data_IF_410751373102
#
_entry.id   IF_410751373102
#
_cell.length_a   1.000
_cell.length_b   1.000
_cell.length_c   1.000
_cell.angle_alpha   90.00
_cell.angle_beta   90.00
_cell.angle_gamma   90.00
#
_symmetry.space_group_name_H-M   'P 1'
#
loop_
_entity.id
_entity.type
_entity.pdbx_description
1 polymer ?
#
# COMPACT_ATOMS: atom_id res chain seq x y z
N UNK A 1 -11.73 -8.57 11.11
CA UNK A 1 -12.05 -7.36 10.92
C UNK A 1 -12.57 -8.07 9.62
N UNK A 2 -14.02 -7.64 9.44
CA UNK A 2 -14.36 -8.14 8.02
C UNK A 2 -13.47 -7.00 7.25
N UNK A 3 -13.27 -7.65 5.94
CA UNK A 3 -12.57 -7.98 4.76
C UNK A 3 -13.53 -7.02 3.45
N UNK A 4 -14.88 -7.42 3.84
CA UNK A 4 -15.78 -6.42 2.59
C UNK A 4 -15.78 -5.06 2.92
N UNK A 5 -16.54 -5.05 4.55
CA UNK A 5 -16.35 -3.97 5.03
C UNK A 5 -15.20 -2.92 5.25
N UNK A 6 -14.16 -3.47 5.27
CA UNK A 6 -13.30 -2.59 4.94
C UNK A 6 -13.19 -1.99 3.50
N UNK A 7 -13.71 -2.73 2.62
CA UNK A 7 -13.20 -2.31 0.99
C UNK A 7 -14.20 -1.44 1.28
N UNK A 8 -15.41 -1.63 1.32
CA UNK A 8 -16.76 -0.96 0.97
C UNK A 8 -16.76 0.73 1.74
N UNK A 9 -16.16 0.51 3.03
CA UNK A 9 -15.68 2.07 3.47
C UNK A 9 -14.61 2.53 2.51
N UNK A 10 -13.34 1.86 2.17
CA UNK A 10 -12.26 2.46 1.24
C UNK A 10 -12.81 2.72 0.20
N UNK A 11 -14.30 2.33 -0.62
CA UNK A 11 -14.82 3.00 -2.15
C UNK A 11 -15.23 4.20 -1.34
N UNK A 12 -15.63 4.38 -0.53
CA UNK A 12 -16.56 6.01 0.55
C UNK A 12 -15.54 7.14 -0.01
N UNK A 13 -14.40 6.53 0.27
CA UNK A 13 -12.92 7.60 -0.19
C UNK A 13 -12.63 7.65 -1.40
N UNK A 14 -13.53 7.05 -2.64
CA UNK A 14 -13.27 7.05 -3.81
C UNK A 14 -14.24 8.57 -4.90
N UNK A 15 -14.91 8.91 -3.92
CA UNK A 15 -16.00 10.08 -4.00
C UNK A 15 -15.35 11.40 -4.17
N UNK A 16 -15.87 12.08 -4.32
CA UNK A 16 -15.91 13.57 -3.86
C UNK A 16 -16.41 13.70 -2.44
N UNK A 17 -15.46 15.09 -2.48
CA UNK A 17 -15.53 15.45 -0.78
C UNK A 17 -16.54 15.66 0.30
N UNK A 18 -18.16 16.49 -0.70
CA UNK A 18 -19.29 16.33 -0.59
C UNK A 18 -20.02 14.86 -0.38
N UNK A 19 -20.05 14.09 -1.80
CA UNK A 19 -20.54 13.36 -1.94
C UNK A 19 -20.10 11.91 -0.90
N UNK A 20 -19.06 12.08 -0.50
CA UNK A 20 -18.25 11.30 0.77
C UNK A 20 -19.16 11.71 1.98
N UNK A 21 -18.52 13.12 2.47
CA UNK A 21 -19.35 13.50 3.58
C UNK A 21 -20.68 13.47 3.58
N UNK A 22 -21.60 13.34 2.73
CA UNK A 22 -23.16 13.27 2.73
C UNK A 22 -23.15 11.68 3.15
N UNK A 23 -22.09 11.36 2.89
CA UNK A 23 -22.73 9.04 2.24
C UNK A 23 -22.41 8.94 4.04
N UNK A 24 -21.08 9.20 4.68
CA UNK A 24 -20.73 8.93 5.49
C UNK A 24 -21.61 9.61 6.65
N UNK A 25 -21.79 10.74 7.10
CA UNK A 25 -23.01 11.07 7.59
C UNK A 25 -24.37 10.42 7.59
N UNK A 26 -24.77 9.98 6.66
CA UNK A 26 -25.92 8.67 6.36
C UNK A 26 -25.59 7.57 7.11
N UNK A 27 -24.35 7.00 6.79
CA UNK A 27 -24.49 5.76 7.42
C UNK A 27 -24.15 5.72 8.92
N UNK A 28 -23.24 7.35 9.28
CA UNK A 28 -23.26 7.09 10.98
C UNK A 28 -24.54 7.52 11.61
N UNK A 29 -25.44 8.26 10.78
CA UNK A 29 -26.91 8.64 11.27
C UNK A 29 -27.70 6.82 11.65
N UNK A 30 -27.71 6.05 10.19
CA UNK A 30 -28.52 4.54 10.93
C UNK A 30 -27.20 3.62 11.61
N UNK A 31 -26.42 3.78 11.68
CA UNK A 31 -25.44 3.41 13.20
C UNK A 31 -26.13 3.74 14.02
N UNK A 32 -26.05 5.17 14.32
CA UNK A 32 -26.24 5.88 15.37
C UNK A 32 -27.59 5.47 16.10
N UNK A 33 -28.33 5.62 15.05
CA UNK A 33 -30.39 5.02 15.28
C UNK A 33 -30.40 3.76 15.59
N UNK A 34 -29.98 2.48 15.12
CA UNK A 34 -30.03 1.16 15.40
C UNK A 34 -29.17 0.92 17.05
N UNK A 35 -28.05 1.18 17.08
CA UNK A 35 -27.46 0.72 18.36
C UNK A 35 -28.01 2.09 19.39
N UNK A 36 -28.31 3.13 19.27
CA UNK A 36 -29.39 4.20 20.25
C UNK A 36 -31.26 2.84 20.76
N UNK A 37 -31.74 2.34 19.64
CA UNK A 37 -32.41 1.82 19.58
C UNK A 37 -32.85 -0.04 19.45
N UNK A 38 -31.77 -0.99 19.42
CA UNK A 38 -31.68 -2.00 19.01
C UNK A 38 -32.80 -3.28 18.26
N UNK A 39 -34.02 -2.71 19.52
CA UNK A 39 -34.93 -3.37 19.14
C UNK A 39 -36.14 -2.94 18.15
N UNK A 40 -36.18 -1.84 17.88
CA UNK A 40 -37.22 -1.38 17.14
C UNK A 40 -36.86 -1.20 16.05
N UNK A 41 -37.78 -1.86 15.18
CA UNK A 41 -38.27 -2.04 13.88
C UNK A 41 -38.07 -0.80 12.69
N UNK A 42 -38.38 0.31 13.43
CA UNK A 42 -38.57 1.38 12.16
C UNK A 42 -37.05 1.81 12.14
N UNK A 43 -36.25 1.54 13.15
CA UNK A 43 -34.87 1.88 13.11
C UNK A 43 -34.23 1.01 12.01
N UNK A 44 -34.95 0.15 12.24
CA UNK A 44 -33.84 -1.24 11.65
C UNK A 44 -33.92 -1.13 9.47
N UNK A 45 -34.87 -0.19 9.55
CA UNK A 45 -35.34 -0.33 8.06
C UNK A 45 -34.77 0.82 7.32
N UNK A 46 -34.56 0.97 6.40
CA UNK A 46 -34.32 1.89 5.66
C UNK A 46 -34.70 1.72 4.46
N UNK A 47 -36.32 3.06 4.18
CA UNK A 47 -36.55 2.98 2.52
C UNK A 47 -35.73 3.48 1.18
N UNK A 48 -35.97 2.62 0.36
CA UNK A 48 -35.25 3.20 -0.77
C UNK A 48 -35.76 4.57 -1.37
N UNK A 49 -36.88 4.87 -1.11
CA UNK A 49 -37.44 6.11 -1.22
C UNK A 49 -37.01 7.21 -0.54
N UNK A 50 -36.18 7.16 0.41
CA UNK A 50 -36.08 7.94 1.54
C UNK A 50 -34.86 8.81 0.65
N UNK A 51 -35.02 10.33 0.79
CA UNK A 51 -34.11 11.50 0.87
C UNK A 51 -32.28 10.61 0.97
N UNK A 52 -32.18 10.49 1.79
CA UNK A 52 -31.24 9.91 2.66
C UNK A 52 -30.64 9.11 1.77
N UNK A 53 -31.49 8.07 1.30
CA UNK A 53 -30.94 7.27 0.70
C UNK A 53 -30.51 7.22 -0.88
N UNK A 54 -31.62 8.26 -1.14
CA UNK A 54 -31.76 8.77 -3.12
C UNK A 54 -30.87 9.93 -3.37
N UNK A 55 -30.25 10.52 -2.13
CA UNK A 55 -29.49 11.50 -2.69
C UNK A 55 -27.92 11.77 -1.94
N UNK A 56 -27.99 10.58 -0.80
CA UNK A 56 -26.76 10.24 -0.23
C UNK A 56 -26.12 9.09 -0.34
N UNK A 57 -27.15 8.40 -0.02
CA UNK A 57 -26.10 6.77 -0.40
C UNK A 57 -25.99 6.02 -1.98
N UNK A 58 -27.01 6.17 -2.38
CA UNK A 58 -26.80 5.87 -3.57
C UNK A 58 -25.78 6.31 -4.75
N UNK A 59 -25.93 7.70 -4.62
CA UNK A 59 -24.80 9.03 -5.74
C UNK A 59 -23.50 8.06 -5.08
N UNK A 60 -23.36 7.69 -3.85
CA UNK A 60 -21.75 7.43 -3.39
C UNK A 60 -21.21 5.90 -3.63
N UNK A 61 -20.37 5.88 -4.53
CA UNK A 61 -19.43 4.50 -4.32
C UNK A 61 -19.34 3.91 -2.72
N UNK A 62 -19.88 2.85 -2.68
CA UNK A 62 -19.64 2.10 -1.13
C UNK A 62 -20.74 2.35 -0.30
N UNK A 63 -21.80 3.51 -1.06
CA UNK A 63 -22.52 3.32 0.53
C UNK A 63 -23.48 2.93 0.52
N UNK A 64 -24.22 2.15 -0.63
CA UNK A 64 -25.44 1.46 -0.76
C UNK A 64 -24.64 -0.21 0.24
N UNK A 65 -23.13 -0.63 -0.49
CA UNK A 65 -22.55 -1.30 0.12
C UNK A 65 -22.24 -1.92 1.57
N UNK A 66 -22.12 -0.47 1.88
CA UNK A 66 -21.64 -0.50 3.64
C UNK A 66 -22.87 -1.13 4.34
N UNK A 67 -23.86 -0.83 3.59
CA UNK A 67 -25.51 -1.47 4.18
C UNK A 67 -25.47 -2.64 4.25
N UNK A 68 -25.03 -3.67 2.95
CA UNK A 68 -24.90 -4.97 2.79
C UNK A 68 -24.26 -5.33 3.29
N UNK A 69 -22.63 -4.83 3.85
CA UNK A 69 -21.72 -5.67 4.55
C UNK A 69 -21.72 -5.74 6.32
N UNK A 70 -22.54 -4.49 6.68
CA UNK A 70 -23.60 -4.54 8.02
C UNK A 70 -24.35 -5.49 8.32
N UNK A 71 -24.91 -6.33 7.49
CA UNK A 71 -25.91 -7.03 7.41
C UNK A 71 -27.18 -6.91 7.10
N UNK A 72 -27.72 -4.97 6.15
CA UNK A 72 -29.01 -5.35 5.49
C UNK A 72 -29.30 -6.29 4.31
N UNK A 73 -30.49 -6.24 4.38
CA UNK A 73 -31.03 -7.09 3.33
C UNK A 73 -31.84 -6.58 2.46
N UNK A 74 -32.02 -6.60 1.37
CA UNK A 74 -32.65 -5.56 0.37
C UNK A 74 -34.29 -6.54 -0.31
N UNK A 75 -35.26 -6.11 0.38
CA UNK A 75 -36.61 -6.25 0.11
C UNK A 75 -37.37 -5.53 -0.95
N UNK A 76 -38.58 -5.55 -1.26
CA UNK A 76 -38.74 -4.89 -2.56
C UNK A 76 -38.78 -3.37 -2.55
N UNK A 77 -39.25 -2.92 -1.70
CA UNK A 77 -39.12 -1.65 -1.01
C UNK A 77 -38.11 -0.95 -0.40
N UNK A 78 -37.10 -1.33 0.30
CA UNK A 78 -36.40 -1.14 1.38
C UNK A 78 -35.33 -1.98 1.83
N UNK A 79 -34.11 -1.67 2.98
CA UNK A 79 -33.20 -2.13 3.18
C UNK A 79 -33.66 -2.73 4.49
N UNK A 80 -33.92 -3.64 5.18
CA UNK A 80 -34.12 -4.13 6.49
C UNK A 80 -32.60 -4.83 7.00
N UNK A 81 -32.23 -4.78 8.22
CA UNK A 81 -31.64 -5.48 9.28
C UNK A 81 -32.16 -6.30 10.18
N UNK A 82 -32.11 -7.43 10.17
CA UNK A 82 -32.59 -8.99 10.93
C UNK A 82 -32.38 -8.48 12.03
N UNK A 83 -33.47 -9.35 13.49
CA UNK A 83 -33.32 -8.64 14.55
C UNK A 83 -32.01 -9.57 14.92
N UNK A 84 -31.64 -10.78 14.06
CA UNK A 84 -30.36 -11.53 14.96
C UNK A 84 -29.22 -10.93 14.34
N UNK A 85 -29.35 -10.20 13.36
CA UNK A 85 -27.87 -9.55 12.82
C UNK A 85 -26.92 -9.04 14.26
N UNK A 86 -26.08 -9.05 14.44
CA UNK A 86 -24.88 -8.64 15.22
C UNK A 86 -24.81 -6.97 15.30
N UNK A 87 -24.77 -6.67 15.99
CA UNK A 87 -24.46 -5.21 16.15
C UNK A 87 -23.07 -4.80 16.50
N UNK A 88 -22.27 -5.84 16.56
CA UNK A 88 -20.72 -5.52 16.17
C UNK A 88 -20.03 -5.12 15.03
N UNK A 89 -21.07 -5.31 14.20
CA UNK A 89 -20.84 -4.94 12.56
C UNK A 89 -21.16 -3.43 12.45
N UNK A 90 -22.16 -2.88 13.05
CA UNK A 90 -22.62 -1.70 13.32
C UNK A 90 -21.06 -0.93 13.89
N UNK A 91 -21.33 -1.32 15.24
CA UNK A 91 -19.72 -0.80 15.60
C UNK A 91 -19.07 -0.66 15.24
N UNK A 92 -18.11 -1.74 13.83
CA UNK A 92 -17.16 -2.00 13.35
C UNK A 92 -17.35 -0.54 12.42
N UNK A 93 -18.19 -0.01 11.48
CA UNK A 93 -18.32 0.80 10.72
C UNK A 93 -18.74 1.80 11.27
N UNK A 94 -19.32 2.39 12.61
CA UNK A 94 -19.20 3.45 13.00
C UNK A 94 -17.67 3.47 13.78
N UNK A 95 -16.59 3.31 14.39
CA UNK A 95 -15.37 3.41 14.33
C UNK A 95 -14.62 3.49 12.88
N UNK A 96 -14.48 2.74 11.94
CA UNK A 96 -14.17 2.93 10.65
C UNK A 96 -14.33 4.71 10.01
N UNK A 97 -16.24 5.08 10.13
CA UNK A 97 -16.29 6.24 9.81
C UNK A 97 -15.80 7.20 10.75
N UNK A 98 -15.64 7.19 11.86
CA UNK A 98 -15.48 8.22 12.90
C UNK A 98 -13.55 8.27 13.05
N UNK A 99 -13.18 6.97 12.13
CA UNK A 99 -11.57 7.12 12.24
C UNK A 99 -10.87 8.27 11.20
N UNK A 100 -11.97 8.27 10.01
CA UNK A 100 -12.17 9.11 8.93
C UNK A 100 -12.08 10.77 9.52
N UNK A 101 -12.93 10.88 10.58
CA UNK A 101 -12.95 12.58 10.81
C UNK A 101 -12.04 12.68 11.95
N UNK A 102 -11.14 12.07 12.43
CA UNK A 102 -9.81 12.47 13.33
C UNK A 102 -8.79 13.83 11.91
N UNK A 103 -8.36 14.29 12.39
CA UNK A 103 -7.43 15.37 11.30
C UNK A 103 -6.51 14.27 11.22
N UNK A 104 -6.35 14.18 9.84
CA UNK A 104 -5.20 13.66 9.00
C UNK A 104 -4.10 14.26 9.57
N UNK A 105 -3.61 13.18 10.28
CA UNK A 105 -2.26 14.05 10.93
C UNK A 105 -1.01 13.89 9.73
N UNK A 106 -1.20 14.56 8.78
CA UNK A 106 -0.01 15.63 7.81
C UNK A 106 0.91 14.60 8.13
N UNK A 107 2.23 14.09 7.29
CA UNK A 107 3.57 14.39 8.03
C UNK A 107 3.68 15.34 7.98
N UNK A 108 4.89 15.46 8.97
CA UNK A 108 5.41 16.55 10.09
C UNK A 108 6.47 16.21 8.98
N UNK A 109 6.41 17.54 8.00
CA UNK A 109 7.34 18.31 7.03
C UNK A 109 7.91 19.18 7.52
N UNK A 110 9.44 18.88 7.95
CA UNK A 110 10.36 20.17 8.57
C UNK A 110 10.53 20.91 7.22
N UNK A 111 9.61 22.06 7.83
CA UNK A 111 9.94 23.02 6.40
C UNK A 111 11.51 23.98 6.80
N UNK A 112 12.47 23.44 7.57
CA UNK A 112 13.66 24.21 8.00
C UNK A 112 14.58 23.54 6.99
N UNK A 113 14.23 22.29 5.96
CA UNK A 113 14.89 21.30 5.12
C UNK A 113 14.77 22.42 3.97
N UNK A 114 13.85 23.14 3.66
CA UNK A 114 13.62 23.96 2.46
C UNK A 114 14.66 25.38 2.56
N UNK A 115 14.67 26.04 4.16
CA UNK A 115 15.62 26.52 4.25
C UNK A 115 17.32 26.63 3.77
N UNK A 116 17.41 25.42 3.46
CA UNK A 116 19.03 24.76 3.08
C UNK A 116 18.96 24.97 1.66
N UNK A 117 18.05 25.52 1.09
CA UNK A 117 18.13 25.77 -0.91
C UNK A 117 18.66 27.40 -0.85
N UNK A 118 19.38 27.21 -1.96
CA UNK A 118 19.59 28.36 -1.55
C UNK A 118 18.90 29.22 -2.52
N UNK A 119 19.22 31.14 -2.14
CA UNK A 119 18.40 31.74 -2.44
C UNK A 119 18.84 32.29 -4.30
N UNK A 120 20.16 31.64 -4.23
CA UNK A 120 20.71 31.94 -5.73
C UNK A 120 19.91 30.87 -6.58
N UNK A 121 19.16 30.23 -6.30
CA UNK A 121 18.82 28.93 -7.21
C UNK A 121 18.37 29.82 -8.52
N UNK A 122 18.72 28.84 -9.47
CA UNK A 122 17.63 28.96 -10.99
C UNK A 122 15.64 28.47 -10.39
N UNK A 123 14.97 28.55 -11.24
CA UNK A 123 13.83 27.95 -10.55
C UNK A 123 13.85 26.24 -11.07
N UNK A 124 14.70 26.15 -12.33
CA UNK A 124 15.07 24.31 -12.29
C UNK A 124 15.70 23.76 -11.52
N UNK A 125 16.75 24.30 -10.63
CA UNK A 125 17.77 23.77 -9.60
C UNK A 125 16.87 23.97 -8.40
N UNK A 126 15.95 24.55 -7.80
CA UNK A 126 14.79 25.05 -6.99
C UNK A 126 14.06 23.64 -7.05
N UNK A 127 13.08 23.64 -7.86
CA UNK A 127 12.11 22.23 -8.40
C UNK A 127 13.22 20.85 -8.11
N UNK A 128 14.53 20.99 -8.28
CA UNK A 128 15.39 19.65 -8.24
C UNK A 128 15.63 19.45 -6.73
N UNK A 129 16.17 20.65 -5.84
CA UNK A 129 16.20 20.70 -4.56
C UNK A 129 14.66 20.03 -4.01
N UNK A 130 13.93 20.60 -3.95
CA UNK A 130 12.21 20.58 -3.66
C UNK A 130 12.10 18.82 -3.60
N UNK A 131 12.17 18.44 -4.97
CA UNK A 131 12.35 16.87 -4.79
C UNK A 131 13.01 16.28 -4.09
N UNK A 132 14.02 16.65 -4.13
CA UNK A 132 14.93 15.63 -3.04
C UNK A 132 14.72 15.85 -1.54
N UNK A 133 14.45 17.24 -1.11
CA UNK A 133 13.46 16.93 0.24
C UNK A 133 12.46 16.97 0.15
N UNK A 134 11.47 16.53 -0.36
CA UNK A 134 10.03 15.65 -0.48
C UNK A 134 10.26 14.19 -0.18
N UNK A 135 11.91 13.46 -1.04
CA UNK A 135 12.08 12.34 -1.01
C UNK A 135 12.79 12.30 0.15
N UNK A 136 13.75 12.92 0.96
CA UNK A 136 14.18 12.66 2.23
C UNK A 136 13.25 12.89 3.31
N UNK A 137 12.50 13.36 3.54
CA UNK A 137 11.31 13.73 4.28
C UNK A 137 10.35 12.36 4.38
N UNK A 138 10.34 11.72 3.18
CA UNK A 138 9.16 10.56 2.99
C UNK A 138 10.02 9.18 3.32
N UNK A 139 11.40 8.98 3.31
CA UNK A 139 12.11 7.98 3.51
C UNK A 139 11.92 7.95 5.25
N UNK A 140 11.67 8.73 6.05
CA UNK A 140 11.60 8.60 7.26
C UNK A 140 10.14 8.40 7.75
N UNK A 141 9.13 8.23 7.01
CA UNK A 141 8.05 7.28 7.09
C UNK A 141 8.17 5.65 7.15
N UNK A 142 8.89 5.41 7.00
CA UNK A 142 9.58 3.99 6.97
C UNK A 142 9.57 3.11 8.38
N UNK A 143 9.92 4.88 9.22
CA UNK A 143 10.82 4.28 10.36
C UNK A 143 9.46 4.59 11.47
N UNK A 144 8.27 5.29 10.79
CA UNK A 144 7.35 5.13 11.72
C UNK A 144 6.68 3.56 12.59
N UNK A 145 6.93 3.20 13.63
CA UNK A 145 6.53 1.82 14.50
C UNK A 145 5.05 1.61 14.04
N UNK A 146 3.92 3.14 14.50
CA UNK A 146 2.55 2.49 14.24
C UNK A 146 2.47 1.82 12.46
N UNK A 147 3.42 2.43 11.48
CA UNK A 147 2.61 2.17 10.23
C UNK A 147 3.48 0.93 9.90
N UNK A 148 5.17 0.41 10.66
CA UNK A 148 5.35 -1.01 10.41
C UNK A 148 4.90 -1.97 11.46
N UNK A 149 4.16 -1.59 12.35
CA UNK A 149 3.16 -2.40 12.82
C UNK A 149 1.94 -2.99 11.54
N UNK A 150 1.58 -1.80 11.14
CA UNK A 150 0.44 -2.21 9.96
C UNK A 150 0.62 -2.94 8.96
N UNK A 151 2.20 -2.94 8.71
CA UNK A 151 2.17 -3.44 7.59
C UNK A 151 2.91 -5.11 8.15
N UNK A 152 3.52 -5.47 9.20
CA UNK A 152 3.25 -6.96 9.80
C UNK A 152 2.24 -7.67 9.91
N UNK A 153 1.09 -6.74 9.83
CA UNK A 153 -0.01 -7.51 10.37
C UNK A 153 -0.59 -8.62 8.67
N UNK A 154 0.13 -7.51 7.31
CA UNK A 154 -0.21 -7.59 6.10
C UNK A 154 0.49 -8.60 5.65
N UNK A 155 2.14 -8.77 5.96
CA UNK A 155 3.09 -9.42 5.87
C UNK A 155 3.43 -10.80 6.15
N UNK A 156 2.38 -11.92 5.85
CA UNK A 156 2.53 -13.45 5.78
C UNK A 156 4.22 -13.97 6.47
N UNK A 157 4.14 -13.87 7.70
CA UNK A 157 5.87 -13.92 7.98
C UNK A 157 6.05 -14.97 7.88
N UNK A 158 5.17 -16.29 8.82
CA UNK A 158 5.38 -17.27 8.80
C UNK A 158 5.46 -18.43 7.97
N UNK A 159 4.44 -17.98 6.89
CA UNK A 159 4.38 -18.47 5.60
C UNK A 159 6.10 -18.57 4.73
N UNK A 160 6.37 -17.28 4.63
CA UNK A 160 7.79 -16.76 3.71
C UNK A 160 8.66 -17.41 4.62
N UNK A 161 8.60 -17.72 6.21
CA UNK A 161 9.72 -18.33 6.64
C UNK A 161 9.84 -20.16 6.42
N UNK A 162 8.45 -20.24 6.17
CA UNK A 162 8.17 -22.05 6.12
C UNK A 162 8.98 -22.24 4.29
N UNK A 163 8.56 -20.80 3.43
CA UNK A 163 8.94 -21.27 2.54
C UNK A 163 10.71 -20.75 1.57
N UNK A 164 11.44 -20.22 2.91
CA UNK A 164 12.47 -19.80 2.97
C UNK A 164 13.43 -21.17 3.68
N UNK A 165 12.76 -22.06 5.05
CA UNK A 165 13.44 -22.86 5.20
C UNK A 165 13.29 -23.98 4.49
N UNK A 166 12.05 -24.51 3.49
CA UNK A 166 12.09 -24.64 2.55
C UNK A 166 13.16 -25.55 1.47
N UNK A 167 13.12 -24.18 1.03
CA UNK A 167 14.25 -23.80 0.01
C UNK A 167 15.99 -23.80 -0.07
N UNK A 168 16.22 -23.26 1.46
CA UNK A 168 17.28 -23.70 2.69
C UNK A 168 17.72 -25.15 2.25
N UNK A 169 16.55 -25.89 2.77
CA UNK A 169 16.75 -27.73 2.85
C UNK A 169 17.00 -28.29 1.20
N UNK A 170 16.27 -27.87 0.34
CA UNK A 170 16.92 -28.00 -1.25
C UNK A 170 18.32 -27.44 -1.48
N UNK A 171 18.71 -26.32 -1.37
CA UNK A 171 19.73 -25.86 -1.49
C UNK A 171 21.13 -26.79 -1.44
N UNK A 172 21.01 -27.18 0.06
CA UNK A 172 21.70 -27.67 1.14
C UNK A 172 21.64 -29.42 0.68
N UNK A 173 20.96 -29.91 0.06
CA UNK A 173 20.67 -31.06 -0.34
C UNK A 173 21.51 -31.24 -1.65
N UNK A 174 21.21 -30.18 -2.96
CA UNK A 174 22.06 -30.41 -4.34
C UNK A 174 23.07 -30.03 -3.74
N UNK A 175 24.03 -28.87 -2.75
CA UNK A 175 25.43 -28.68 -2.53
C UNK A 175 26.21 -30.25 -1.97
N UNK A 176 25.14 -30.69 -1.06
CA UNK A 176 25.70 -32.04 -0.89
C UNK A 176 26.14 -33.00 -2.01
N UNK A 177 25.45 -33.32 -2.91
CA UNK A 177 25.31 -33.90 -4.08
C UNK A 177 26.20 -33.26 -5.08
N UNK A 178 26.50 -32.34 -5.12
CA UNK A 178 27.57 -32.02 -6.00
C UNK A 178 29.34 -31.77 -5.60
N UNK A 179 29.14 -31.44 -4.00
CA UNK A 179 30.70 -31.69 -3.42
C UNK A 179 30.64 -33.39 -3.20
N UNK A 180 29.97 -33.95 -3.18
CA UNK A 180 30.13 -36.00 -3.09
C UNK A 180 30.83 -36.17 -4.03
N UNK A 181 30.80 -35.53 -5.20
CA UNK A 181 31.69 -35.54 -6.72
C UNK A 181 32.77 -34.71 -6.41
N UNK A 182 33.64 -33.72 -5.71
CA UNK A 182 34.84 -33.11 -5.78
C UNK A 182 35.51 -33.07 -4.38
N UNK A 183 36.05 -33.99 -4.31
CA UNK A 183 37.54 -34.30 -2.88
C UNK A 183 38.20 -32.80 -3.05
N UNK A 184 38.01 -32.02 -1.81
CA UNK A 184 38.72 -30.87 -1.41
C UNK A 184 38.38 -30.28 -0.22
N UNK A 185 38.82 -30.45 1.01
CA UNK A 185 37.80 -29.63 2.29
C UNK A 185 38.38 -28.36 2.34
N UNK A 186 37.18 -28.01 2.91
CA UNK A 186 37.26 -26.69 2.74
C UNK A 186 36.60 -26.27 4.53
N UNK A 187 37.17 -26.22 5.59
CA UNK A 187 36.70 -25.53 7.16
C UNK A 187 36.01 -24.82 7.11
N UNK A 188 35.20 -25.22 8.25
CA UNK A 188 34.27 -24.13 8.64
C UNK A 188 34.04 -23.24 8.92
N UNK A 189 33.56 -22.17 8.06
CA UNK A 189 33.37 -20.69 8.32
C UNK A 189 31.56 -21.18 7.92
N UNK A 190 30.71 -21.91 8.32
CA UNK A 190 29.40 -22.21 8.19
C UNK A 190 28.48 -21.60 8.94
N UNK A 191 28.42 -20.79 9.97
CA UNK A 191 27.42 -20.27 10.47
C UNK A 191 27.40 -19.12 10.30
N UNK A 192 28.06 -17.94 9.83
CA UNK A 192 27.84 -16.87 9.34
C UNK A 192 27.01 -16.61 7.75
N UNK A 193 27.67 -17.79 7.03
CA UNK A 193 27.11 -17.69 5.42
C UNK A 193 25.89 -18.57 5.45
N UNK A 194 25.82 -19.46 6.42
CA UNK A 194 24.41 -20.09 6.41
C UNK A 194 23.17 -18.94 6.78
N UNK A 195 23.55 -18.09 7.67
CA UNK A 195 22.87 -16.96 8.26
C UNK A 195 21.85 -15.70 6.80
N UNK A 196 23.20 -15.39 6.52
CA UNK A 196 22.81 -14.48 5.18
C UNK A 196 22.76 -15.08 4.20
N UNK A 197 22.75 -16.46 3.87
CA UNK A 197 21.65 -17.28 2.48
C UNK A 197 20.47 -17.16 3.29
N UNK A 198 20.07 -17.84 4.23
CA UNK A 198 18.72 -17.63 4.95
C UNK A 198 18.39 -16.17 4.66
N UNK A 199 18.91 -14.69 5.41
CA UNK A 199 18.64 -14.09 5.03
C UNK A 199 18.07 -12.94 3.19
N UNK A 200 18.87 -13.88 2.66
CA UNK A 200 18.91 -13.81 1.35
C UNK A 200 17.43 -14.65 0.48
N UNK A 201 17.11 -15.39 0.96
CA UNK A 201 16.31 -16.25 0.12
C UNK A 201 15.11 -15.97 1.13
N UNK A 202 15.23 -15.29 2.45
CA UNK A 202 13.80 -14.64 2.72
C UNK A 202 13.21 -13.76 2.32
N UNK A 203 14.78 -12.78 1.96
CA UNK A 203 14.20 -11.56 0.95
C UNK A 203 13.67 -11.74 -0.47
N UNK A 204 13.92 -12.71 -0.80
CA UNK A 204 13.84 -13.15 -2.08
C UNK A 204 12.42 -14.29 -2.02
N UNK A 205 11.99 -14.83 -0.98
CA UNK A 205 10.74 -15.06 -0.89
C UNK A 205 9.54 -13.62 -0.71
N UNK A 206 9.58 -12.87 -0.20
CA UNK A 206 9.15 -11.89 0.39
C UNK A 206 8.94 -11.09 -1.22
N UNK A 207 9.98 -10.90 -2.15
CA UNK A 207 9.75 -10.28 -3.28
C UNK A 207 9.03 -11.02 -4.48
N UNK A 208 8.92 -12.05 -4.18
CA UNK A 208 8.29 -12.93 -5.23
C UNK A 208 6.73 -13.19 -4.73
N UNK A 209 6.77 -12.84 -3.19
CA UNK A 209 5.37 -12.91 -2.98
C UNK A 209 4.62 -11.60 -2.75
N UNK A 210 5.41 -10.36 -2.84
CA UNK A 210 5.20 -8.89 -3.02
C UNK A 210 4.49 -9.04 -4.58
N UNK A 211 5.05 -9.42 -4.89
CA UNK A 211 5.38 -8.96 -6.87
C UNK A 211 3.63 -9.95 -7.47
N UNK A 212 3.65 -10.98 -6.86
CA UNK A 212 2.75 -12.29 -7.37
C UNK A 212 1.21 -12.11 -6.63
N UNK A 213 1.39 -11.59 -5.62
CA UNK A 213 0.18 -11.88 -4.34
C UNK A 213 0.01 -10.94 -3.99
N UNK A 214 0.70 -9.96 -3.66
CA UNK A 214 0.36 -9.00 -2.98
C UNK A 214 -0.10 -7.60 -4.08
N UNK A 215 0.79 -7.22 -4.48
CA UNK A 215 0.65 -5.93 -5.51
C UNK A 215 0.37 -6.12 -6.71
N UNK A 216 -0.26 -5.34 -7.21
CA UNK A 216 -0.83 -5.41 -8.70
C UNK A 216 -0.50 -4.02 -9.31
N UNK A 217 -0.07 -4.73 -10.72
CA UNK A 217 0.57 -3.23 -11.25
C UNK A 217 -0.53 -2.51 -12.05
N UNK A 218 -0.74 -1.26 -12.16
CA UNK A 218 -1.95 -0.74 -12.92
C UNK A 218 -1.54 0.35 -13.38
N UNK A 219 -1.01 0.31 -15.00
CA UNK A 219 -1.57 1.33 -15.96
C UNK A 219 -2.08 2.20 -16.50
N UNK A 220 -3.30 1.11 -16.01
CA UNK A 220 -4.12 2.69 -16.42
C UNK A 220 -5.63 1.74 -15.34
N UNK A 221 -6.51 2.33 -14.85
CA UNK A 221 -7.74 1.72 -14.24
C UNK A 221 -9.06 1.59 -15.05
N UNK A 222 -9.35 0.47 -14.77
CA UNK A 222 -10.63 -0.03 -15.50
C UNK A 222 -11.29 0.85 -14.96
N UNK A 223 -12.03 0.91 -15.76
CA UNK A 223 -14.04 1.74 -15.53
C UNK A 223 -14.81 0.87 -14.72
N UNK A 224 -14.88 1.98 -13.08
CA UNK A 224 -15.76 1.23 -12.30
C UNK A 224 -17.05 0.75 -12.67
N UNK A 225 -17.95 1.53 -13.61
CA UNK A 225 -19.10 1.30 -14.01
C UNK A 225 -19.63 0.04 -15.02
N UNK A 226 -18.39 -0.21 -15.96
CA UNK A 226 -18.70 -0.94 -17.12
C UNK A 226 -17.47 -2.19 -17.01
N UNK A 227 -15.91 -2.16 -16.18
CA UNK A 227 -15.05 -2.97 -16.38
C UNK A 227 -14.16 -2.55 -17.71
N UNK A 228 -14.39 -1.79 -19.10
CA UNK A 228 -13.94 -1.22 -19.69
C UNK A 228 -12.45 -0.93 -19.77
N UNK A 229 -11.44 -0.59 -20.55
CA UNK A 229 -10.47 0.37 -20.35
C UNK A 229 -10.33 1.65 -20.12
N UNK A 230 -9.70 2.59 -19.65
CA UNK A 230 -9.70 3.61 -19.50
C UNK A 230 -8.24 4.60 -20.00
N UNK A 231 -8.97 5.66 -20.53
CA UNK A 231 -7.50 6.42 -21.13
C UNK A 231 -7.19 7.34 -20.01
N UNK A 232 -5.94 8.41 -19.56
CA UNK A 232 -5.50 9.29 -19.06
C UNK A 232 -6.24 10.15 -20.01
N UNK A 233 -6.88 11.24 -18.99
CA UNK A 233 -7.68 12.52 -19.49
C UNK A 233 -7.16 13.84 -18.72
N UNK A 234 -6.77 13.93 -17.69
CA UNK A 234 -6.00 14.85 -16.64
C UNK A 234 -5.93 14.24 -15.88
N UNK A 235 -4.71 15.30 -15.00
CA UNK A 235 -4.32 15.32 -13.37
C UNK A 235 -4.46 16.48 -12.87
N UNK A 236 -5.47 16.33 -11.84
CA UNK A 236 -5.30 17.44 -11.05
C UNK A 236 -4.52 17.36 -9.65
N UNK A 237 -4.94 18.01 -8.80
CA UNK A 237 -3.84 18.50 -7.24
C UNK A 237 -5.04 17.66 -6.52
N UNK A 238 -4.18 16.73 -5.55
CA UNK A 238 -4.68 15.90 -4.91
C UNK A 238 -4.79 17.31 -3.43
N UNK A 239 -6.38 17.12 -2.45
CA UNK A 239 -6.58 17.97 -1.25
C UNK A 239 -5.71 17.00 -0.15
N UNK A 240 -5.50 15.09 -0.53
CA UNK A 240 -4.79 14.53 0.42
C UNK A 240 -3.51 14.83 0.43
N UNK A 241 -3.05 15.38 1.40
CA UNK A 241 -1.52 15.40 2.16
C UNK A 241 -0.66 14.51 1.91
N UNK A 242 -1.25 13.11 1.51
CA UNK A 242 -0.59 11.94 1.36
C UNK A 242 -0.54 11.81 -0.16
N UNK A 243 -1.20 11.96 -0.89
CA UNK A 243 -1.56 12.11 -2.31
C UNK A 243 -0.56 12.98 -3.43
N UNK A 244 0.56 12.95 -4.15
CA UNK A 244 0.40 14.34 -4.78
C UNK A 244 0.15 14.32 -5.82
N UNK A 245 -0.69 13.47 -6.26
CA UNK A 245 -1.89 13.97 -7.78
C UNK A 245 -2.79 12.71 -7.61
N UNK A 246 -4.01 13.30 -8.20
CA UNK A 246 -5.16 12.50 -9.16
C UNK A 246 -5.16 12.20 -10.35
N UNK A 247 -4.93 11.09 -11.18
CA UNK A 247 -4.67 11.16 -12.60
C UNK A 247 -6.34 10.53 -12.99
N UNK A 248 -6.78 11.71 -13.76
CA UNK A 248 -8.56 11.23 -13.95
C UNK A 248 -8.25 10.62 -15.29
N UNK A 249 -9.31 8.98 -15.74
CA UNK A 249 -8.82 8.78 -16.57
C UNK A 249 -10.45 8.36 -17.29
N UNK A 250 -10.67 8.61 -18.61
CA UNK A 250 -11.84 8.54 -19.07
C UNK A 250 -11.90 6.87 -19.39
N UNK A 251 -13.17 6.23 -19.58
CA UNK A 251 -13.73 5.21 -19.71
C UNK A 251 -13.93 5.36 -21.31
N UNK A 252 -13.54 4.67 -22.39
CA UNK A 252 -13.90 4.55 -23.65
C UNK A 252 -15.21 4.04 -24.17
N UNK A 253 -15.76 3.18 -23.38
CA UNK A 253 -17.15 2.66 -23.59
C UNK A 253 -17.93 3.89 -22.68
N UNK A 254 -18.31 3.79 -21.60
CA UNK A 254 -19.05 4.37 -21.17
C UNK A 254 -19.35 6.01 -20.66
N UNK A 255 -17.99 6.24 -20.54
CA UNK A 255 -17.47 7.86 -20.34
C UNK A 255 -17.09 8.34 -19.27
N UNK A 256 -17.79 7.21 -18.36
CA UNK A 256 -17.13 7.55 -17.05
C UNK A 256 -15.84 7.89 -16.64
N UNK A 257 -15.71 9.01 -15.04
CA UNK A 257 -14.62 9.54 -15.07
C UNK A 257 -13.78 8.24 -13.83
N UNK A 258 -13.01 8.10 -14.14
CA UNK A 258 -12.23 7.11 -12.73
C UNK A 258 -11.05 7.96 -12.06
N UNK A 259 -11.10 7.87 -10.77
CA UNK A 259 -10.20 8.53 -10.34
C UNK A 259 -8.77 7.55 -10.03
N UNK A 260 -7.52 7.65 -10.19
CA UNK A 260 -6.42 6.90 -9.83
C UNK A 260 -5.62 7.67 -9.32
N UNK A 261 -5.71 7.99 -7.35
CA UNK A 261 -4.51 8.84 -6.95
C UNK A 261 -2.93 8.11 -6.67
N UNK A 262 -2.49 9.04 -6.99
CA UNK A 262 -0.83 8.73 -6.96
C UNK A 262 -0.46 9.07 -5.46
N UNK A 263 -0.43 7.72 -4.28
CA UNK A 263 -0.08 7.83 -3.09
C UNK A 263 1.39 7.95 -2.85
N UNK A 264 1.74 8.79 -1.95
CA UNK A 264 3.14 9.13 -1.54
C UNK A 264 3.26 8.70 -0.44
N UNK A 265 2.58 8.29 0.53
CA UNK A 265 2.59 8.18 1.65
C UNK A 265 1.96 6.09 1.67
N UNK A 266 3.17 5.23 1.46
CA UNK A 266 3.08 4.03 2.12
C UNK A 266 1.90 3.71 2.86
N UNK A 267 1.17 4.22 3.56
CA UNK A 267 -0.54 2.99 4.59
C UNK A 267 -1.42 3.36 3.31
N UNK A 268 -1.87 3.94 2.87
CA UNK A 268 -3.09 3.95 2.18
C UNK A 268 -2.99 2.48 1.20
N UNK A 269 -1.78 2.28 0.56
CA UNK A 269 -1.22 1.42 -0.56
C UNK A 269 -0.81 0.32 -0.33
N UNK A 270 -1.13 -0.02 1.41
CA UNK A 270 -1.31 -1.48 2.25
C UNK A 270 -2.35 -1.64 1.67
N UNK A 271 -3.81 -1.53 1.58
CA UNK A 271 -4.84 -1.63 1.20
C UNK A 271 -5.13 -1.96 0.23
N UNK A 272 -4.67 -0.31 -0.90
CA UNK A 272 -4.97 -0.52 -2.07
C UNK A 272 -4.70 -1.63 -2.58
N UNK A 273 -3.34 -1.87 -2.45
CA UNK A 273 -2.10 -2.85 -2.90
C UNK A 273 -2.37 -2.49 -4.67
N UNK A 274 -1.95 -1.54 -5.41
CA UNK A 274 -2.15 -1.40 -6.50
C UNK A 274 -1.30 -0.01 -7.01
N UNK A 275 -0.28 0.46 -8.03
CA UNK A 275 -0.11 1.25 -8.27
C UNK A 275 1.11 1.34 -9.58
N UNK A 276 2.13 1.60 -9.80
CA UNK A 276 2.93 1.76 -10.75
C UNK A 276 4.60 1.63 -10.02
N UNK A 277 5.48 1.74 -10.75
CA UNK A 277 6.87 1.83 -9.58
C UNK A 277 7.09 2.47 -8.71
N UNK A 278 6.52 3.94 -8.65
CA UNK A 278 6.86 4.73 -7.55
C UNK A 278 5.75 4.08 -6.06
N UNK A 279 4.62 3.93 -6.21
CA UNK A 279 4.31 2.54 -5.33
C UNK A 279 4.29 1.19 -5.27
N UNK A 280 4.76 0.60 -5.83
CA UNK A 280 5.40 -0.51 -5.75
C UNK A 280 6.52 -0.21 -4.71
N UNK A 281 6.83 0.48 -5.15
CA UNK A 281 8.93 0.55 -4.58
C UNK A 281 8.55 1.08 -3.11
N UNK A 282 7.83 2.49 -3.12
CA UNK A 282 7.37 2.53 -1.59
C UNK A 282 7.49 1.97 -0.80
N UNK A 283 6.25 1.24 -0.30
CA UNK A 283 5.44 -0.36 -0.31
C UNK A 283 6.68 -1.25 -0.21
N UNK A 284 7.47 -1.53 -1.08
CA UNK A 284 7.97 -2.59 -1.26
C UNK A 284 8.90 -2.51 0.25
N UNK A 285 10.15 -1.13 0.10
CA UNK A 285 10.79 -0.43 0.74
C UNK A 285 10.60 -0.52 2.60
N UNK A 286 8.92 -0.15 2.78
CA UNK A 286 8.46 0.00 4.21
C UNK A 286 8.54 -1.44 4.76
N UNK A 287 8.32 -2.40 3.51
CA UNK A 287 8.61 -4.20 4.10
C UNK A 287 9.11 -4.35 4.61
N UNK A 288 10.90 -4.15 3.45
CA UNK A 288 12.10 -4.08 4.17
C UNK A 288 12.74 -3.73 5.22
N UNK A 289 12.46 -2.36 5.57
CA UNK A 289 12.54 -2.07 6.89
C UNK A 289 12.15 -2.14 7.99
N UNK A 290 10.43 -2.62 7.54
CA UNK A 290 9.62 -3.57 8.47
C UNK A 290 10.35 -4.49 9.57
N UNK A 291 11.05 -5.49 8.20
CA UNK A 291 11.18 -7.02 8.82
C UNK A 291 12.85 -6.72 9.25
N UNK A 292 12.96 -5.31 9.30
CA UNK A 292 14.86 -5.04 9.74
C UNK A 292 15.69 -5.16 8.80
N UNK A 293 15.52 -5.28 7.48
CA UNK A 293 16.50 -4.93 6.23
C UNK A 293 17.00 -3.27 6.51
N UNK A 294 18.17 -3.22 6.14
CA UNK A 294 19.12 -2.03 5.70
C UNK A 294 18.72 -1.59 4.56
N UNK A 295 17.51 -0.99 4.23
CA UNK A 295 16.92 -0.72 2.95
C UNK A 295 16.65 0.74 2.17
N UNK A 296 16.74 1.28 1.12
CA UNK A 296 16.72 2.22 0.46
C UNK A 296 16.14 2.44 -0.60
N UNK A 297 15.50 3.77 -0.86
CA UNK A 297 14.48 4.00 -1.91
C UNK A 297 15.62 4.75 -2.73
N UNK A 298 15.73 4.40 -4.08
CA UNK A 298 16.59 4.72 -5.19
C UNK A 298 15.83 5.59 -5.99
N UNK A 299 15.47 7.06 -6.46
CA UNK A 299 14.93 7.56 -6.85
C UNK A 299 16.28 7.86 -8.62
N UNK A 300 15.43 7.20 -9.59
CA UNK A 300 16.13 8.17 -11.23
C UNK A 300 14.99 8.87 -11.32
N UNK A 301 15.88 10.03 -11.64
CA UNK A 301 15.22 11.25 -12.99
C UNK A 301 14.58 11.05 -13.86
N UNK A 302 15.13 9.71 -14.54
CA UNK A 302 14.30 9.41 -15.75
C UNK A 302 13.39 8.54 -15.42
N UNK A 303 12.49 8.68 -14.32
CA UNK A 303 10.86 8.12 -13.74
C UNK A 303 11.00 6.68 -13.74
N UNK A 304 11.97 6.06 -12.84
CA UNK A 304 12.00 4.99 -12.66
C UNK A 304 12.54 4.80 -10.81
N UNK A 305 12.00 4.37 -9.72
CA UNK A 305 11.96 3.94 -8.64
C UNK A 305 12.33 2.42 -8.40
N UNK A 306 13.23 2.23 -7.35
CA UNK A 306 13.83 0.60 -7.29
C UNK A 306 13.78 0.93 -5.29
N UNK A 307 13.85 -0.28 -4.89
CA UNK A 307 14.22 -0.58 -3.46
C UNK A 307 15.63 -1.47 -3.30
N UNK A 308 17.06 -0.73 -2.66
CA UNK A 308 18.36 -1.45 -2.69
C UNK A 308 18.48 -2.15 -1.28
N UNK A 309 18.45 -3.30 -1.09
CA UNK A 309 18.77 -4.04 0.37
C UNK A 309 19.59 -4.27 0.70
N UNK A 310 20.53 -3.67 1.81
CA UNK A 310 22.04 -4.23 2.21
C UNK A 310 21.90 -5.24 3.20
N UNK A 311 22.63 -6.45 2.31
CA UNK A 311 22.65 -7.79 3.55
C UNK A 311 24.13 -8.16 3.37
N UNK A 312 24.37 -7.31 5.05
CA UNK A 312 25.87 -7.25 5.61
C UNK A 312 26.93 -7.22 4.89
N UNK A 313 27.29 -7.49 3.42
CA UNK A 313 28.46 -7.11 2.69
C UNK A 313 28.33 -6.03 1.81
N UNK A 314 28.25 -5.29 2.68
CA UNK A 314 28.59 -3.21 2.33
C UNK A 314 29.93 -3.60 2.26
N UNK A 315 30.73 -3.06 1.30
CA UNK A 315 31.89 -2.84 1.67
C UNK A 315 32.78 -1.32 1.96
N UNK A 316 31.08 -0.64 2.34
CA UNK A 316 31.27 0.72 2.31
C UNK A 316 30.90 1.26 4.29
N UNK A 317 31.36 -0.27 4.99
CA UNK A 317 31.35 -0.07 7.20
C UNK A 317 32.74 0.27 6.31
N UNK A 318 33.29 1.69 7.15
CA UNK A 318 34.49 1.90 7.48
C UNK A 318 35.68 2.19 6.72
N UNK A 319 35.15 3.31 5.97
CA UNK A 319 35.47 4.05 5.32
C UNK A 319 37.21 3.84 4.63
N UNK A 320 37.12 2.48 4.41
CA UNK A 320 38.17 2.25 2.88
C UNK A 320 37.92 1.51 2.16
N UNK A 321 37.92 1.51 1.03
CA UNK A 321 37.93 1.14 -0.43
C UNK A 321 39.15 -0.14 -0.45
N UNK A 322 38.24 -1.47 0.18
CA UNK A 322 39.21 -2.60 -0.20
C UNK A 322 38.44 -3.05 -1.60
N UNK A 323 39.33 -2.59 -2.49
CA UNK A 323 39.13 -3.04 -4.41
C UNK A 323 39.68 -4.22 -4.07
N UNK A 324 39.19 -5.19 -3.74
CA UNK A 324 38.99 -6.91 -4.31
C UNK A 324 39.22 -7.17 -5.73
N UNK A 325 40.24 -6.97 -6.45
CA UNK A 325 40.00 -7.55 -7.86
C UNK A 325 40.19 -8.90 -7.36
N UNK A 326 39.29 -9.26 -8.42
CA UNK A 326 38.85 -11.15 -8.50
C UNK A 326 39.73 -11.18 -10.03
N UNK A 327 40.62 -11.90 -10.35
CA UNK A 327 40.96 -12.11 -12.02
C UNK A 327 40.04 -12.09 -12.71
N UNK A 328 39.30 -11.56 -13.13
CA UNK A 328 38.79 -11.80 -14.45
C UNK A 328 39.38 -11.44 -15.45
N UNK A 329 39.71 -11.80 -16.26
CA UNK A 329 40.22 -11.27 -17.71
C UNK A 329 39.48 -10.83 -18.19
N UNK A 330 39.87 -9.19 -18.94
CA UNK A 330 39.26 -8.89 -20.72
C UNK A 330 39.14 -9.78 -21.23
N UNK A 331 37.94 -9.12 -21.81
CA UNK A 331 37.52 -10.14 -23.67
C UNK A 331 36.05 -10.33 -23.31
N UNK A 332 34.83 -9.85 -24.16
CA UNK A 332 35.06 -8.62 -25.87
C UNK A 332 33.61 -8.08 -24.88
N UNK A 333 33.79 -7.14 -25.96
CA UNK A 333 32.39 -6.40 -26.14
C UNK A 333 32.33 -6.39 -27.17
N UNK A 334 30.38 -6.49 -26.91
CA UNK A 334 29.59 -6.17 -28.95
C UNK A 334 28.27 -5.72 -28.08
N UNK A 335 28.26 -4.05 -28.64
CA UNK A 335 26.58 -3.42 -28.70
C UNK A 335 25.95 -3.50 -28.06
#
# INVERSE_FOLDING_TARGET
MDKDLLRSVDLLKENEEEVRNDAENALLTVCQNILSHPNDKQYREVRLDNPMVTTKLLPALGGIECLFDIGFVETTDCLSLPEEAPLSKLQALQNLLNKSSLPMIAPTVDTALYDLIPSTCTERENRFFCIIVEYFQGVLRYEDPSLQEKAKKVIPIIDLEIATMTRLGQLHKHVKLFQAGSQKGVEKQQDEHDIDDAKDLFLMELLHWFKYKFFTWIDSPKCTACFSECKRQEVVSSNDPRCSRVEIHKCTRCGTRVKFPRYTDPEPLLTLRRGRCGEWSNVFTLFCRTLGYDARVIYDHTDHIWTEVCNGHCPYLNGKYVQRYGPYTKKDGFI
#
